data_IF_575909035555
#
_entry.id   IF_575909035555
#
_cell.length_a   1.000
_cell.length_b   1.000
_cell.length_c   1.000
_cell.angle_alpha   90.00
_cell.angle_beta   90.00
_cell.angle_gamma   90.00
#
_symmetry.space_group_name_H-M   'P 1'
#
loop_
_entity.id
_entity.type
_entity.pdbx_description
1 polymer ?
#
# COMPACT_ATOMS: atom_id res chain seq x y z
N UNK A 1 14.84 -5.20 0.77
CA UNK A 1 14.63 -6.37 -0.55
C UNK A 1 14.77 -5.41 -1.32
N UNK A 2 15.33 -5.57 -2.28
CA UNK A 2 15.34 -4.39 -3.70
C UNK A 2 13.81 -5.18 -4.18
N UNK A 3 12.75 -4.67 -4.94
CA UNK A 3 11.85 -4.74 -6.00
C UNK A 3 12.66 -5.46 -7.05
N UNK A 4 12.06 -6.53 -7.14
CA UNK A 4 12.27 -7.26 -8.06
C UNK A 4 12.50 -7.34 -9.71
N UNK A 5 13.05 -6.54 -10.57
CA UNK A 5 13.67 -6.00 -11.45
C UNK A 5 12.84 -7.05 -12.89
N UNK A 6 12.24 -7.97 -12.72
CA UNK A 6 12.30 -9.18 -13.45
C UNK A 6 11.01 -9.02 -13.44
N UNK A 7 9.90 -7.74 -12.91
CA UNK A 7 8.57 -7.75 -13.11
C UNK A 7 8.32 -6.97 -14.03
N UNK A 8 9.20 -5.68 -14.21
CA UNK A 8 8.82 -4.85 -15.26
C UNK A 8 8.96 -5.17 -16.61
N UNK A 9 8.23 -4.69 -17.52
CA UNK A 9 8.45 -5.14 -19.00
C UNK A 9 9.56 -4.30 -19.58
N UNK A 10 10.44 -5.06 -20.49
CA UNK A 10 11.87 -4.22 -21.25
C UNK A 10 11.64 -2.83 -21.29
N UNK A 11 10.28 -2.37 -21.75
CA UNK A 11 9.97 -0.70 -22.22
C UNK A 11 9.25 0.01 -20.98
N UNK A 12 9.36 -0.61 -19.56
CA UNK A 12 8.10 -0.04 -18.95
C UNK A 12 9.68 0.60 -17.92
N UNK A 13 9.16 2.14 -18.00
CA UNK A 13 10.26 2.73 -17.48
C UNK A 13 9.64 3.42 -15.64
N UNK A 14 10.45 3.14 -14.61
CA UNK A 14 9.93 3.37 -13.16
C UNK A 14 9.99 4.88 -12.97
N UNK A 15 8.94 5.58 -12.80
CA UNK A 15 8.72 6.65 -12.46
C UNK A 15 9.11 7.47 -10.87
N UNK A 16 8.67 6.59 -10.19
CA UNK A 16 8.56 6.54 -8.62
C UNK A 16 8.96 5.42 -7.97
N UNK A 17 9.39 5.03 -6.93
CA UNK A 17 9.38 3.75 -5.98
C UNK A 17 9.29 4.75 -4.81
N UNK A 18 8.05 4.47 -3.66
CA UNK A 18 7.70 4.71 -2.88
C UNK A 18 7.70 3.52 -1.70
N UNK A 19 8.12 3.59 -0.29
CA UNK A 19 7.73 3.19 1.20
C UNK A 19 7.11 4.23 1.51
N UNK A 20 6.00 3.11 2.70
CA UNK A 20 5.02 3.52 3.61
C UNK A 20 5.77 4.62 4.55
N UNK A 21 5.83 5.58 5.24
CA UNK A 21 6.35 6.66 5.98
C UNK A 21 6.23 5.91 7.03
N UNK A 22 7.41 5.83 8.04
CA UNK A 22 7.73 5.52 9.26
C UNK A 22 7.11 5.82 10.02
N UNK A 23 6.05 6.42 10.24
CA UNK A 23 4.90 6.61 11.08
C UNK A 23 3.88 5.87 11.19
N UNK A 24 3.65 5.05 10.24
CA UNK A 24 2.87 3.57 10.40
C UNK A 24 3.53 2.31 11.31
N UNK A 25 4.85 2.39 11.43
CA UNK A 25 5.60 1.74 12.48
C UNK A 25 5.53 1.91 13.68
N UNK A 26 5.58 3.44 14.07
CA UNK A 26 5.30 3.55 15.46
C UNK A 26 4.48 3.16 16.56
N UNK A 27 3.23 3.18 15.78
CA UNK A 27 1.68 2.11 16.72
C UNK A 27 2.20 0.86 16.83
N UNK A 28 2.69 -0.46 16.27
CA UNK A 28 3.32 -1.81 16.65
C UNK A 28 4.70 -1.44 16.71
N UNK A 29 5.33 -0.59 16.90
CA UNK A 29 6.66 -0.37 17.57
C UNK A 29 6.64 -0.16 19.14
N UNK A 30 5.19 0.55 19.45
CA UNK A 30 4.94 1.03 20.90
C UNK A 30 4.03 -0.34 21.13
N UNK A 31 3.59 -0.62 20.55
CA UNK A 31 2.73 -2.56 21.09
C UNK A 31 4.30 -3.52 21.70
N UNK A 32 4.87 -3.68 20.78
CA UNK A 32 5.58 -4.53 20.99
C UNK A 32 6.86 -4.21 22.35
N UNK A 33 7.08 -2.74 22.32
CA UNK A 33 8.20 -2.48 23.63
C UNK A 33 6.62 -2.32 24.64
N UNK A 34 5.68 -2.02 24.47
CA UNK A 34 4.52 -2.37 26.09
C UNK A 34 4.83 -3.56 26.33
N UNK A 35 4.48 -4.89 25.32
CA UNK A 35 4.45 -5.84 25.58
C UNK A 35 5.75 -6.55 26.21
N UNK A 36 6.70 -5.99 25.97
CA UNK A 36 7.82 -6.60 26.57
C UNK A 36 8.42 -5.42 27.87
N UNK A 37 7.60 -4.25 28.18
CA UNK A 37 7.95 -4.08 29.41
C UNK A 37 7.10 -4.57 30.10
N UNK A 38 5.68 -5.02 29.95
CA UNK A 38 5.14 -5.85 31.09
C UNK A 38 5.74 -7.21 31.38
N UNK A 39 6.20 -8.01 30.53
CA UNK A 39 6.59 -9.26 30.77
C UNK A 39 7.82 -8.58 31.57
N UNK A 40 8.76 -8.10 31.25
CA UNK A 40 10.17 -7.88 31.81
C UNK A 40 9.61 -6.89 33.83
N UNK A 41 8.05 -6.95 33.74
CA UNK A 41 8.00 -6.09 35.08
C UNK A 41 7.31 -6.99 35.68
N UNK A 42 6.41 -8.28 35.07
CA UNK A 42 6.17 -9.44 35.17
C UNK A 42 6.84 -10.11 36.33
N UNK A 43 8.16 -10.37 35.55
CA UNK A 43 9.54 -11.17 36.14
C UNK A 43 10.02 -10.91 37.26
N UNK A 44 10.12 -9.55 37.48
CA UNK A 44 11.06 -8.79 39.01
C UNK A 44 9.40 -8.84 39.93
N UNK A 45 8.60 -8.91 39.53
CA UNK A 45 6.87 -8.30 40.62
C UNK A 45 6.64 -9.62 40.90
N UNK A 46 6.73 -10.88 40.70
CA UNK A 46 6.20 -12.36 40.30
C UNK A 46 7.09 -12.91 41.48
N UNK A 47 7.02 -13.54 42.75
CA UNK A 47 7.47 -14.49 43.39
C UNK A 47 8.39 -15.63 42.98
N UNK A 48 9.39 -15.99 43.20
CA UNK A 48 10.56 -17.15 42.09
C UNK A 48 9.75 -18.18 42.76
N UNK A 49 8.94 -18.78 42.86
CA UNK A 49 8.38 -20.04 43.44
C UNK A 49 7.52 -20.46 42.53
N UNK A 50 7.29 -21.85 42.23
CA UNK A 50 5.95 -22.59 41.33
C UNK A 50 4.43 -21.73 40.76
N UNK A 51 3.99 -21.00 41.83
CA UNK A 51 2.65 -20.40 41.81
C UNK A 51 3.43 -19.19 40.95
N UNK A 52 4.47 -18.62 41.13
CA UNK A 52 5.11 -17.19 40.61
C UNK A 52 4.99 -17.40 39.12
N UNK A 53 6.03 -19.03 39.07
CA UNK A 53 6.41 -19.07 37.41
C UNK A 53 5.63 -19.25 36.16
N UNK A 54 4.25 -19.67 37.13
CA UNK A 54 3.06 -20.20 36.70
C UNK A 54 2.06 -18.79 36.20
N UNK A 55 2.22 -18.06 37.11
CA UNK A 55 1.52 -16.83 36.64
C UNK A 55 2.36 -16.46 35.58
N UNK A 56 3.66 -15.87 36.07
CA UNK A 56 4.63 -15.15 35.19
C UNK A 56 4.10 -16.30 33.16
N UNK A 57 4.62 -17.61 33.19
CA UNK A 57 4.10 -18.48 31.57
C UNK A 57 3.32 -17.74 31.15
N UNK A 58 2.07 -17.82 32.12
CA UNK A 58 0.48 -17.18 31.55
C UNK A 58 0.54 -15.69 31.16
N UNK A 59 1.43 -15.12 31.76
CA UNK A 59 1.40 -13.25 31.27
C UNK A 59 2.64 -13.22 30.35
N UNK A 60 3.70 -13.37 29.99
CA UNK A 60 4.78 -13.46 28.94
C UNK A 60 4.00 -14.54 27.51
N UNK A 61 2.96 -15.31 27.79
CA UNK A 61 1.90 -15.84 26.65
C UNK A 61 1.23 -15.37 26.05
N UNK A 62 0.50 -14.62 26.94
CA UNK A 62 -0.48 -13.38 26.48
C UNK A 62 0.08 -12.12 25.75
N UNK A 63 0.97 -11.91 26.61
CA UNK A 63 1.67 -10.72 26.17
C UNK A 63 2.71 -10.73 24.51
N UNK A 64 3.44 -12.12 24.51
CA UNK A 64 4.15 -12.49 23.49
C UNK A 64 3.35 -12.84 23.02
N UNK A 65 1.75 -13.25 22.62
CA UNK A 65 0.76 -13.23 21.38
C UNK A 65 0.67 -12.10 21.07
N UNK A 66 0.11 -10.47 21.70
CA UNK A 66 0.09 -10.04 21.57
C UNK A 66 1.10 -8.86 20.78
N UNK A 67 2.35 -8.95 21.16
CA UNK A 67 3.36 -8.47 21.05
C UNK A 67 4.16 -8.99 19.75
N UNK A 68 3.62 -10.37 19.23
CA UNK A 68 3.64 -10.88 17.94
C UNK A 68 2.57 -10.41 17.03
N UNK A 69 1.53 -10.46 17.05
CA UNK A 69 0.44 -9.78 16.36
C UNK A 69 0.23 -8.50 16.07
N UNK A 70 0.33 -7.86 16.89
CA UNK A 70 0.03 -6.49 16.72
C UNK A 70 1.49 -5.62 16.86
N UNK A 71 2.78 -5.85 17.10
CA UNK A 71 3.71 -5.69 17.33
C UNK A 71 4.50 -5.70 15.99
N UNK A 72 5.38 -6.93 16.03
CA UNK A 72 6.14 -7.42 15.68
C UNK A 72 5.67 -7.94 14.07
N UNK A 73 4.41 -8.23 13.86
CA UNK A 73 3.68 -8.68 12.79
C UNK A 73 3.14 -7.69 11.83
N UNK A 74 2.96 -6.53 12.31
CA UNK A 74 2.93 -5.25 11.56
C UNK A 74 4.37 -3.97 11.16
N UNK A 75 5.27 -5.08 11.86
CA UNK A 75 6.27 -4.12 11.55
C UNK A 75 6.88 -4.33 10.49
N UNK A 76 7.41 -5.91 10.30
CA UNK A 76 7.72 -6.42 9.51
C UNK A 76 6.88 -6.49 8.01
N UNK A 77 5.34 -6.34 8.13
CA UNK A 77 4.67 -5.99 6.92
C UNK A 77 4.89 -5.02 6.40
N UNK A 78 5.05 -3.60 7.49
CA UNK A 78 5.75 -2.42 6.65
C UNK A 78 6.61 -2.79 6.52
N UNK A 79 7.88 -2.92 6.62
CA UNK A 79 8.84 -3.18 5.66
C UNK A 79 9.29 -3.96 4.81
N UNK A 80 8.12 -4.75 4.49
CA UNK A 80 8.06 -5.44 2.96
C UNK A 80 6.88 -4.68 2.06
N UNK A 81 6.30 -3.58 2.54
CA UNK A 81 5.34 -3.20 1.80
C UNK A 81 5.99 -2.19 0.99
N UNK A 82 5.91 -2.08 -0.73
CA UNK A 82 6.38 -1.32 -1.84
C UNK A 82 5.30 -0.71 -2.41
N UNK A 83 5.46 0.62 -3.34
CA UNK A 83 4.61 0.98 -4.07
C UNK A 83 5.59 1.39 -5.01
N UNK A 84 5.48 1.19 -6.14
CA UNK A 84 5.97 1.39 -7.69
C UNK A 84 4.91 1.93 -8.77
N UNK A 85 5.33 3.12 -9.03
CA UNK A 85 4.29 4.04 -9.97
C UNK A 85 5.18 3.65 -11.00
N UNK A 86 4.85 3.31 -12.73
CA UNK A 86 5.57 3.30 -13.81
C UNK A 86 4.76 4.38 -14.87
N UNK A 87 5.08 4.09 -15.71
CA UNK A 87 4.54 5.33 -17.19
C UNK A 87 3.48 4.48 -17.19
N UNK A 88 3.00 2.94 -17.26
CA UNK A 88 2.08 2.31 -17.41
C UNK A 88 0.99 2.43 -16.41
N UNK A 89 1.50 1.57 -15.09
CA UNK A 89 0.47 1.34 -14.01
C UNK A 89 1.17 1.12 -12.49
N UNK A 90 0.58 1.01 -11.89
CA UNK A 90 0.74 1.47 -10.07
C UNK A 90 0.84 -0.47 -9.66
N UNK A 91 2.41 -0.48 -9.09
CA UNK A 91 2.34 -1.79 -9.05
C UNK A 91 2.11 -1.73 -7.13
N UNK A 92 1.16 -2.37 -6.38
CA UNK A 92 0.95 -2.11 -5.09
C UNK A 92 1.74 -3.60 -4.36
N UNK A 93 2.93 -3.74 -3.91
CA UNK A 93 3.60 -4.94 -3.35
C UNK A 93 2.82 -4.90 -1.99
N UNK A 94 2.29 -5.89 -1.12
CA UNK A 94 2.27 -6.48 0.21
C UNK A 94 2.29 -7.68 0.33
N UNK A 95 2.76 -7.89 1.84
CA UNK A 95 2.79 -9.03 2.25
C UNK A 95 4.51 -9.43 2.97
N UNK A 96 4.20 -10.41 4.22
CA UNK A 96 5.50 -11.33 4.60
C UNK A 96 5.52 -12.32 4.13
N UNK A 97 4.79 -12.65 4.44
CA UNK A 97 4.54 -14.68 3.77
C UNK A 97 3.76 -14.45 2.58
N UNK A 98 2.63 -14.49 2.46
CA UNK A 98 1.89 -14.45 1.12
C UNK A 98 2.50 -12.89 0.72
N UNK A 99 2.59 -12.87 -0.82
CA UNK A 99 2.88 -11.36 -1.08
C UNK A 99 1.80 -11.27 -2.18
N UNK A 100 0.55 -10.76 -1.98
CA UNK A 100 0.16 -9.88 -2.77
C UNK A 100 0.46 -8.76 -3.51
N UNK A 101 -0.02 -9.17 -4.73
CA UNK A 101 0.79 -7.84 -5.96
C UNK A 101 -0.82 -7.39 -6.56
N UNK A 102 -0.96 -6.11 -7.14
CA UNK A 102 -1.93 -5.47 -7.32
C UNK A 102 -1.52 -4.92 -8.17
N UNK A 103 -1.74 -4.91 -9.61
CA UNK A 103 -1.53 -3.59 -10.92
C UNK A 103 -2.62 -3.25 -11.37
N UNK A 104 -2.38 -2.11 -11.18
CA UNK A 104 -3.20 -0.92 -11.39
C UNK A 104 -2.56 -0.10 -12.77
N UNK A 105 -3.53 -0.84 -13.89
CA UNK A 105 -3.41 0.50 -15.05
C UNK A 105 -3.78 1.73 -15.05
N UNK A 106 -2.94 2.91 -15.71
CA UNK A 106 -3.09 4.16 -15.25
C UNK A 106 -4.51 4.21 -16.14
N UNK A 107 -4.54 3.97 -17.36
CA UNK A 107 -6.06 4.22 -18.30
C UNK A 107 -7.22 3.51 -17.80
N UNK A 108 -7.31 3.10 -16.67
CA UNK A 108 -8.52 3.00 -15.64
C UNK A 108 -8.80 2.61 -14.53
N UNK A 109 -8.07 4.32 -14.22
CA UNK A 109 -7.78 5.21 -12.97
C UNK A 109 -9.50 5.79 -13.03
N UNK A 110 -10.14 6.01 -12.23
CA UNK A 110 -11.26 6.97 -12.49
C UNK A 110 -11.40 8.13 -11.16
N UNK A 111 -11.24 7.63 -10.39
CA UNK A 111 -10.78 8.74 -9.16
C UNK A 111 -9.29 8.62 -8.67
N UNK A 112 -8.92 9.84 -7.48
CA UNK A 112 -7.97 9.81 -6.76
C UNK A 112 -8.21 10.61 -5.71
N UNK A 113 -8.37 10.11 -4.28
CA UNK A 113 -8.47 10.79 -3.37
C UNK A 113 -7.13 10.72 -2.13
N UNK A 114 -6.83 12.74 -2.33
CA UNK A 114 -6.01 12.15 -1.04
C UNK A 114 -6.50 12.60 0.00
N UNK A 115 -6.22 11.58 1.28
CA UNK A 115 -6.74 12.08 2.47
C UNK A 115 -5.17 12.24 3.43
N UNK A 116 -5.22 13.30 4.11
CA UNK A 116 -4.24 13.81 4.96
C UNK A 116 -5.39 14.14 6.76
N UNK A 117 -4.81 13.33 7.43
CA UNK A 117 -4.90 13.94 8.96
C UNK A 117 -3.42 14.88 9.20
N UNK A 118 -4.51 15.31 10.20
CA UNK A 118 -3.27 16.49 11.03
C UNK A 118 -2.08 16.03 11.15
N UNK A 119 -1.69 15.28 11.85
CA UNK A 119 -0.48 14.37 11.67
C UNK A 119 -0.09 14.19 10.70
N UNK A 120 -0.49 13.63 9.13
CA UNK A 120 -0.13 13.29 8.41
C UNK A 120 0.44 14.68 7.79
N UNK A 121 -0.13 16.00 7.29
CA UNK A 121 0.41 16.97 7.41
C UNK A 121 1.39 17.51 8.03
N UNK A 122 1.66 17.06 9.22
CA UNK A 122 2.84 17.77 9.84
C UNK A 122 3.93 16.99 9.64
N UNK A 123 4.06 15.70 9.26
CA UNK A 123 5.18 14.63 8.59
C UNK A 123 5.30 14.90 6.95
N UNK A 124 4.20 15.73 6.61
CA UNK A 124 4.51 15.82 4.76
C UNK A 124 3.86 14.27 4.10
N UNK A 125 3.27 13.56 4.78
CA UNK A 125 2.70 12.33 3.91
C UNK A 125 1.42 12.38 3.50
N UNK A 126 0.88 11.47 2.96
CA UNK A 126 -0.94 11.47 2.77
C UNK A 126 -1.14 9.71 2.43
N UNK A 127 -2.69 9.79 2.69
CA UNK A 127 -3.16 8.32 2.29
C UNK A 127 -3.80 8.67 0.78
N UNK A 128 -3.61 8.01 -0.46
CA UNK A 128 -3.95 8.47 -1.18
C UNK A 128 -4.45 6.90 -1.82
N UNK A 129 -5.81 6.86 -1.79
CA UNK A 129 -7.17 6.03 -2.31
C UNK A 129 -7.51 6.29 -4.06
N UNK A 130 -6.97 5.51 -4.52
CA UNK A 130 -7.18 5.58 -5.99
C UNK A 130 -8.44 4.37 -6.65
N UNK A 131 -10.03 4.55 -6.95
CA UNK A 131 -10.70 4.09 -7.75
C UNK A 131 -10.52 3.64 -8.71
N UNK A 132 -10.38 2.50 -9.23
CA UNK A 132 -10.55 1.99 -10.44
C UNK A 132 -11.37 1.29 -11.03
N UNK A 133 -11.84 1.47 -12.33
CA UNK A 133 -13.01 0.77 -13.47
C UNK A 133 -13.25 -0.66 -13.29
N UNK A 134 -13.86 -1.35 -12.37
CA UNK A 134 -14.09 -2.93 -12.37
C UNK A 134 -13.07 -3.28 -11.38
N UNK A 135 -12.12 -2.79 -10.92
CA UNK A 135 -11.78 -3.61 -8.93
C UNK A 135 -12.01 -2.76 -8.24
N UNK A 136 -10.98 -3.34 -6.68
CA UNK A 136 -11.39 -2.91 -5.69
C UNK A 136 -10.63 -1.54 -5.40
N UNK A 137 -11.25 -0.56 -4.90
CA UNK A 137 -9.71 0.71 -4.56
C UNK A 137 -8.87 0.32 -3.91
N UNK A 138 -7.87 0.81 -4.30
CA UNK A 138 -6.08 0.73 -4.22
C UNK A 138 -6.27 1.83 -2.95
N UNK A 139 -5.04 1.28 -1.70
CA UNK A 139 -4.82 2.34 -0.69
C UNK A 139 -3.56 2.43 -0.76
N UNK A 140 -2.99 3.34 -0.80
CA UNK A 140 -1.44 3.77 -0.43
C UNK A 140 -1.36 4.65 0.98
N UNK A 141 -0.76 3.65 1.81
CA UNK A 141 -0.97 3.90 2.84
C UNK A 141 0.00 5.04 3.37
N UNK A 142 0.42 6.23 4.12
CA UNK A 142 1.03 7.23 4.28
C UNK A 142 2.21 7.15 3.37
N UNK A 143 2.07 7.09 2.57
CA UNK A 143 2.70 7.92 1.31
C UNK A 143 3.81 9.20 1.53
N UNK A 144 5.67 9.08 1.76
CA UNK A 144 6.06 10.14 1.76
C UNK A 144 5.41 11.55 0.53
N UNK A 145 5.60 12.93 0.69
CA UNK A 145 5.19 13.86 -0.37
C UNK A 145 4.56 13.36 -1.24
N UNK A 146 3.24 12.97 -0.70
CA UNK A 146 1.70 12.72 -0.77
C UNK A 146 1.16 13.49 -2.03
N UNK A 147 1.13 15.33 -1.78
CA UNK A 147 1.10 15.95 -3.08
C UNK A 147 1.81 16.18 -4.07
N UNK A 148 3.46 15.98 -4.02
CA UNK A 148 4.07 15.51 -5.32
C UNK A 148 3.40 14.39 -6.11
N UNK A 149 3.53 13.37 -5.05
CA UNK A 149 3.04 12.15 -5.94
C UNK A 149 1.50 12.53 -6.44
N UNK A 150 0.50 13.04 -5.99
CA UNK A 150 -0.49 13.25 -6.56
C UNK A 150 -0.56 14.14 -7.82
N UNK A 151 0.24 15.00 -7.85
CA UNK A 151 0.47 16.01 -9.66
C UNK A 151 1.11 14.89 -10.22
N UNK A 152 2.45 14.24 -9.85
CA UNK A 152 2.61 13.10 -11.02
C UNK A 152 1.72 12.22 -11.43
N UNK A 153 1.02 11.65 -10.98
CA UNK A 153 -0.25 10.88 -11.38
C UNK A 153 -1.39 11.60 -11.89
N UNK A 154 -1.67 13.23 -12.08
CA UNK A 154 -2.19 13.90 -12.85
C UNK A 154 -1.83 13.42 -14.28
N UNK A 155 -0.24 14.04 -14.11
CA UNK A 155 0.63 14.16 -15.18
C UNK A 155 0.85 12.82 -15.99
N UNK A 156 0.87 11.86 -15.64
CA UNK A 156 1.24 10.38 -16.15
C UNK A 156 -0.65 9.73 -16.48
N UNK A 157 -1.76 10.29 -15.94
CA UNK A 157 -2.97 9.93 -16.19
C UNK A 157 -3.32 10.76 -17.34
N UNK A 158 -2.85 11.91 -17.60
CA UNK A 158 -3.39 12.65 -18.82
C UNK A 158 -2.47 12.35 -20.48
N UNK A 159 -1.12 11.41 -19.63
CA UNK A 159 -0.04 11.40 -21.03
C UNK A 159 -0.91 9.74 -21.24
N UNK A 160 -1.36 9.20 -20.68
CA UNK A 160 -1.65 7.66 -20.65
C UNK A 160 -2.47 7.64 -22.02
N UNK A 161 -2.17 6.65 -22.81
CA UNK A 161 -2.94 6.58 -24.00
C UNK A 161 -4.51 6.41 -23.52
N UNK A 162 -5.29 6.82 -24.07
CA UNK A 162 -6.77 6.62 -23.71
C UNK A 162 -7.20 5.49 -24.71
N UNK A 163 -7.42 4.54 -24.65
CA UNK A 163 -8.06 3.71 -25.63
C UNK A 163 -9.57 3.60 -26.02
N UNK A 164 -10.25 4.83 -25.88
CA UNK A 164 -11.70 4.92 -26.06
C UNK A 164 -11.34 5.74 -27.20
N UNK A 165 -10.93 6.60 -27.81
CA UNK A 165 -10.70 7.19 -29.23
C UNK A 165 -10.21 6.51 -30.25
N UNK A 166 -9.68 5.64 -30.11
CA UNK A 166 -9.13 4.37 -31.51
C UNK A 166 -10.73 3.99 -32.15
N UNK A 167 -11.92 3.77 -31.14
CA UNK A 167 -13.41 2.66 -31.71
C UNK A 167 -14.18 3.84 -32.46
N UNK A 168 -13.44 5.37 -32.69
CA UNK A 168 -14.42 6.25 -33.13
C UNK A 168 -14.53 6.62 -34.48
N UNK A 169 -13.16 6.32 -35.37
CA UNK A 169 -12.60 6.14 -36.32
C UNK A 169 -12.83 5.33 -37.79
N UNK A 170 -13.25 4.16 -37.04
CA UNK A 170 -13.76 2.87 -38.43
C UNK A 170 -15.58 3.04 -38.24
N UNK A 171 -16.10 4.22 -38.45
CA UNK A 171 -17.32 3.95 -39.13
C UNK A 171 -17.49 4.40 -40.76
N UNK A 172 -17.20 3.72 -41.62
CA UNK A 172 -17.43 4.56 -43.07
C UNK A 172 -18.55 3.95 -43.39
N UNK A 173 -18.77 5.40 -43.75
CA UNK A 173 -20.06 6.44 -44.16
C UNK A 173 -21.24 5.53 -45.03
N UNK A 174 -22.41 4.85 -44.79
CA UNK A 174 -23.36 4.34 -45.64
C UNK A 174 -23.48 4.81 -46.63
N UNK A 175 -22.89 4.57 -47.94
CA UNK A 175 -22.99 4.69 -49.32
C UNK A 175 -24.77 4.61 -49.40
N UNK A 176 -25.26 6.26 -50.00
CA UNK A 176 -26.63 6.16 -50.25
C UNK A 176 -26.43 5.37 -51.77
N UNK A 177 -27.05 4.34 -51.67
CA UNK A 177 -27.54 3.57 -53.06
C UNK A 177 -28.47 4.26 -53.80
N UNK A 178 -28.28 4.90 -54.51
CA UNK A 178 -29.41 5.57 -55.53
C UNK A 178 -29.79 4.50 -56.57
N UNK A 179 -30.92 4.14 -55.92
CA UNK A 179 -31.94 2.98 -56.89
C UNK A 179 -33.17 3.91 -58.02
N UNK A 180 -32.50 4.56 -58.98
CA UNK A 180 -33.69 5.08 -60.21
C UNK A 180 -34.54 3.84 -60.92
N UNK A 181 -35.35 3.56 -60.15
CA UNK A 181 -36.71 3.03 -61.67
C UNK A 181 -37.80 2.42 -60.66
#
# INVERSE_FOLDING_TARGET
>A
MAFPDEVLTDEEEVVLHLHPHWKTAIRPALVAMLALATTAFAWVMLPQNTGGFLAFAVVAGIMGYYGIRYGVGPLVAWRCTHYVVTDERILLQDGVIARERRDLPLNRINDHLLTQSLLDRLFGCGTLTIDSIGDQAAVLTAVPHAHQLQTALYELIEQAPNDDEDDEETDPAPTSRNRRR
#
